data_IF_465821113964
#
_entry.id   IF_465821113964
#
_cell.length_a   1.000
_cell.length_b   1.000
_cell.length_c   1.000
_cell.angle_alpha   90.00
_cell.angle_beta   90.00
_cell.angle_gamma   90.00
#
_symmetry.space_group_name_H-M   'P 1'
#
loop_
_entity.id
_entity.type
_entity.pdbx_description
1 polymer ?
#
# COMPACT_ATOMS: atom_id res chain seq x y z
N UNK A 1 -41.62 -25.12 -44.95
CA UNK A 1 -41.04 -24.28 -44.29
C UNK A 1 -41.02 -23.83 -42.69
N UNK A 2 -40.27 -24.64 -41.92
CA UNK A 2 -40.22 -24.47 -40.70
C UNK A 2 -38.65 -24.31 -40.59
N UNK A 3 -37.70 -22.52 -40.53
CA UNK A 3 -36.04 -23.25 -40.35
C UNK A 3 -36.25 -22.57 -38.61
N UNK A 4 -35.82 -23.87 -37.73
CA UNK A 4 -35.13 -23.77 -36.48
C UNK A 4 -33.40 -22.96 -36.34
N UNK A 5 -33.63 -21.63 -35.97
CA UNK A 5 -32.54 -21.26 -35.45
C UNK A 5 -32.23 -21.30 -34.15
N UNK A 6 -31.23 -22.47 -33.84
CA UNK A 6 -30.55 -22.60 -32.86
C UNK A 6 -29.62 -21.42 -32.62
N UNK A 7 -29.90 -20.88 -31.38
CA UNK A 7 -29.39 -19.38 -31.01
C UNK A 7 -28.03 -20.30 -29.92
N UNK A 8 -26.62 -20.16 -30.51
CA UNK A 8 -25.25 -20.44 -29.75
C UNK A 8 -25.10 -19.34 -28.91
N UNK A 9 -25.24 -19.97 -27.62
CA UNK A 9 -24.92 -18.82 -26.77
C UNK A 9 -23.27 -18.99 -26.30
N UNK A 10 -22.81 -17.88 -26.90
CA UNK A 10 -21.31 -17.61 -26.83
C UNK A 10 -21.27 -16.72 -25.36
N UNK A 11 -21.02 -18.24 -24.44
CA UNK A 11 -20.59 -17.39 -23.06
C UNK A 11 -19.42 -16.58 -22.99
N UNK A 12 -19.37 -15.41 -23.03
CA UNK A 12 -17.68 -14.20 -23.03
C UNK A 12 -17.39 -14.46 -20.99
N UNK A 13 -16.62 -15.84 -21.06
CA UNK A 13 -15.65 -15.50 -20.14
C UNK A 13 -14.97 -14.38 -19.87
N UNK A 14 -15.80 -13.08 -19.03
CA UNK A 14 -14.62 -11.96 -18.79
C UNK A 14 -13.67 -12.27 -17.60
N UNK A 15 -12.05 -12.04 -18.12
CA UNK A 15 -11.19 -12.47 -17.19
C UNK A 15 -11.44 -11.47 -15.56
N UNK A 16 -11.14 -12.99 -14.75
CA UNK A 16 -11.97 -12.44 -13.37
C UNK A 16 -10.71 -11.40 -12.96
N UNK A 17 -10.93 -10.01 -13.02
CA UNK A 17 -9.92 -8.78 -12.05
C UNK A 17 -9.94 -9.07 -10.49
N UNK A 18 -9.34 -10.65 -10.71
CA UNK A 18 -8.23 -11.05 -9.06
C UNK A 18 -6.92 -10.41 -9.27
N UNK A 19 -6.13 -10.17 -8.45
CA UNK A 19 -6.54 -10.26 -6.74
C UNK A 19 -5.03 -8.87 -6.38
N UNK A 20 -5.47 -8.54 -5.64
CA UNK A 20 -4.60 -8.03 -4.26
C UNK A 20 -3.14 -8.69 -4.41
N UNK A 21 -2.26 -8.02 -4.68
CA UNK A 21 -0.96 -8.47 -4.28
C UNK A 21 -0.60 -10.01 -3.60
N UNK A 22 -1.27 -10.29 -2.45
CA UNK A 22 -1.36 -11.69 -1.75
C UNK A 22 -1.56 -12.92 -2.74
N UNK A 23 0.05 -13.09 -3.35
CA UNK A 23 -0.24 -14.28 -3.87
C UNK A 23 -0.19 -15.83 -3.10
N UNK A 24 -0.46 -15.72 -1.83
CA UNK A 24 -1.35 -16.22 -1.05
C UNK A 24 -1.60 -16.08 0.14
N UNK A 25 -2.93 -15.46 0.86
CA UNK A 25 -3.02 -15.13 1.71
C UNK A 25 -4.36 -15.84 2.62
N UNK A 26 -4.41 -16.59 3.60
CA UNK A 26 -5.34 -17.21 4.20
C UNK A 26 -5.57 -16.04 6.05
N UNK A 27 -6.61 -15.82 5.85
CA UNK A 27 -7.03 -14.76 7.00
C UNK A 27 -7.32 -15.85 7.86
N UNK A 28 -6.65 -15.60 9.36
CA UNK A 28 -7.04 -16.45 10.37
C UNK A 28 -8.07 -15.88 11.18
N UNK A 29 -8.89 -17.23 11.62
CA UNK A 29 -10.21 -17.05 12.26
C UNK A 29 -10.31 -16.11 13.24
N UNK A 30 -9.10 -15.75 14.27
CA UNK A 30 -8.24 -14.90 15.16
C UNK A 30 -7.74 -13.79 14.86
N UNK A 31 -7.75 -12.59 15.04
CA UNK A 31 -6.62 -11.84 14.84
C UNK A 31 -6.38 -11.72 16.07
N UNK A 32 -4.71 -11.03 15.90
CA UNK A 32 -4.03 -10.55 17.14
C UNK A 32 -4.62 -9.36 17.73
N UNK A 33 -4.74 -9.17 19.16
CA UNK A 33 -5.38 -8.14 19.91
C UNK A 33 -4.04 -6.92 19.84
N UNK A 34 -4.40 -6.06 19.10
CA UNK A 34 -3.86 -4.52 18.81
C UNK A 34 -3.27 -4.26 20.31
N UNK A 35 -2.40 -3.40 20.51
CA UNK A 35 -2.12 -2.11 21.71
C UNK A 35 -2.58 -0.73 20.98
N UNK A 36 -2.59 0.37 22.46
CA UNK A 36 -2.72 1.26 22.07
C UNK A 36 -1.46 1.91 21.34
N UNK A 37 -1.67 2.69 20.14
CA UNK A 37 -0.72 3.40 19.53
C UNK A 37 -1.01 4.99 20.00
N UNK A 38 -0.02 5.72 20.26
CA UNK A 38 -0.06 7.07 20.92
C UNK A 38 0.94 8.19 20.78
N UNK A 39 0.37 9.40 20.81
CA UNK A 39 1.65 10.23 20.29
C UNK A 39 2.89 10.08 21.50
N UNK A 40 4.25 10.30 20.79
CA UNK A 40 5.52 10.40 21.65
C UNK A 40 6.30 11.66 21.07
N UNK A 41 7.09 11.34 22.37
CA UNK A 41 7.90 12.93 21.52
C UNK A 41 8.59 12.97 20.20
N UNK A 42 8.90 11.88 19.97
CA UNK A 42 9.71 12.10 18.48
C UNK A 42 8.57 11.72 17.95
N UNK A 43 7.04 11.70 17.83
CA UNK A 43 5.88 11.57 16.82
C UNK A 43 4.63 11.92 17.90
N UNK A 44 5.13 13.43 17.88
CA UNK A 44 4.69 14.42 18.89
C UNK A 44 2.65 14.48 17.77
N UNK A 45 1.60 14.45 18.30
CA UNK A 45 0.45 15.15 18.15
C UNK A 45 0.71 16.38 17.27
N UNK A 46 0.05 16.35 15.95
CA UNK A 46 -0.19 17.80 15.19
C UNK A 46 -1.39 17.27 13.82
N UNK A 47 -2.45 18.83 14.75
CA UNK A 47 -3.41 18.77 14.49
C UNK A 47 -3.45 20.12 13.27
N UNK A 48 -3.05 20.10 11.79
CA UNK A 48 -3.48 21.16 11.12
C UNK A 48 -4.31 20.15 9.89
N UNK A 49 -4.66 21.47 8.63
CA UNK A 49 -4.70 21.18 7.69
C UNK A 49 -4.42 20.19 6.77
N UNK A 50 -5.40 19.38 6.31
CA UNK A 50 -4.79 18.18 5.50
C UNK A 50 -4.93 19.11 3.53
N UNK A 51 -3.47 18.60 2.96
CA UNK A 51 -3.26 19.69 1.64
C UNK A 51 -3.55 18.19 0.77
N UNK A 52 -2.89 16.91 1.12
CA UNK A 52 -3.06 16.02 0.22
C UNK A 52 -3.09 15.08 0.90
N UNK A 53 -2.76 13.52 0.20
CA UNK A 53 -2.85 12.71 0.73
C UNK A 53 -0.98 11.60 0.13
N UNK A 54 -1.03 10.89 0.51
CA UNK A 54 0.08 9.83 0.27
C UNK A 54 -0.84 8.17 0.49
N UNK A 55 -0.14 7.50 -0.76
CA UNK A 55 -0.75 5.88 -0.72
C UNK A 55 0.43 5.12 -0.17
N UNK A 56 1.22 4.68 0.76
CA UNK A 56 2.76 4.20 0.72
C UNK A 56 1.96 3.14 0.42
N UNK A 57 3.07 2.37 -0.16
CA UNK A 57 2.91 0.48 -0.27
C UNK A 57 4.24 0.22 -0.38
N UNK A 58 4.24 -0.88 0.34
CA UNK A 58 5.95 -1.70 0.64
C UNK A 58 5.65 -2.88 -0.01
N UNK A 59 7.04 -3.15 -0.84
CA UNK A 59 7.79 -4.06 -1.71
C UNK A 59 7.81 -5.02 -0.36
N UNK A 60 7.21 -6.41 0.21
CA UNK A 60 6.71 -6.99 0.64
C UNK A 60 8.12 -8.26 0.86
N UNK A 61 8.13 -8.53 0.03
CA UNK A 61 10.07 -9.67 -0.49
C UNK A 61 11.06 -8.92 0.77
N UNK A 62 10.97 -7.49 -0.02
CA UNK A 62 12.31 -7.21 0.73
C UNK A 62 12.16 -6.54 2.44
N UNK A 63 10.84 -6.63 2.88
CA UNK A 63 10.41 -6.21 3.89
C UNK A 63 10.88 -7.50 4.64
N UNK A 64 10.43 -8.38 4.49
CA UNK A 64 10.58 -9.59 4.93
C UNK A 64 11.96 -10.45 4.98
N UNK A 65 12.71 -10.08 4.51
CA UNK A 65 14.02 -10.55 3.90
C UNK A 65 14.79 -9.58 5.53
N UNK A 66 14.82 -8.26 6.03
CA UNK A 66 14.84 -7.28 6.98
C UNK A 66 13.60 -7.62 8.52
N UNK A 67 12.84 -8.13 8.24
CA UNK A 67 11.90 -8.06 9.71
C UNK A 67 11.30 -9.11 9.32
N UNK A 68 11.45 -10.37 9.11
CA UNK A 68 10.96 -11.90 9.30
C UNK A 68 11.22 -12.68 10.35
N UNK A 69 12.02 -12.30 11.20
CA UNK A 69 12.35 -13.10 12.73
C UNK A 69 11.81 -11.57 13.47
N UNK A 70 11.47 -10.29 13.43
CA UNK A 70 10.28 -9.95 14.34
C UNK A 70 9.40 -10.35 14.58
N UNK A 71 8.77 -10.28 15.95
CA UNK A 71 7.79 -10.42 16.91
C UNK A 71 6.36 -9.37 16.09
N UNK A 72 5.06 -10.01 14.96
CA UNK A 72 4.59 -9.67 14.67
C UNK A 72 4.10 -9.72 13.03
N UNK A 73 5.75 -10.16 13.10
CA UNK A 73 5.80 -10.53 11.32
C UNK A 73 5.41 -11.82 10.59
N UNK A 74 5.27 -12.70 11.60
CA UNK A 74 4.23 -14.12 11.00
C UNK A 74 3.84 -13.77 10.14
N UNK A 75 2.79 -12.86 10.54
CA UNK A 75 1.44 -12.95 9.30
C UNK A 75 1.85 -12.58 7.47
N UNK A 76 2.84 -11.66 7.74
CA UNK A 76 3.49 -11.55 6.37
C UNK A 76 4.50 -12.04 6.00
N UNK A 77 5.16 -12.64 6.47
CA UNK A 77 6.27 -13.27 5.71
C UNK A 77 7.15 -14.53 6.30
N UNK A 78 5.44 -15.29 7.03
CA UNK A 78 5.54 -16.77 7.48
C UNK A 78 3.99 -17.71 7.47
N UNK A 79 3.62 -18.31 7.61
CA UNK A 79 2.97 -19.04 8.05
C UNK A 79 1.71 -19.66 6.84
N UNK A 80 2.92 -19.63 5.61
CA UNK A 80 2.28 -19.90 4.54
C UNK A 80 1.92 -18.91 3.82
N UNK A 81 1.53 -17.61 4.03
CA UNK A 81 1.10 -16.38 3.25
C UNK A 81 2.56 -16.26 2.48
N UNK A 82 2.10 -14.88 1.58
CA UNK A 82 3.15 -15.04 0.16
C UNK A 82 2.45 -13.53 -0.48
N UNK A 83 3.20 -12.60 0.05
CA UNK A 83 2.60 -11.11 -0.71
C UNK A 83 3.78 -10.37 -1.24
N UNK A 84 3.46 -9.48 -2.62
CA UNK A 84 4.04 -8.85 -3.29
C UNK A 84 4.27 -7.74 -2.79
N UNK A 85 3.32 -6.62 -3.57
CA UNK A 85 3.22 -5.10 -2.50
C UNK A 85 2.04 -5.22 -1.57
N UNK A 86 2.31 -4.42 -0.60
CA UNK A 86 1.34 -4.42 0.52
C UNK A 86 0.99 -2.88 0.61
N UNK A 87 0.04 -2.74 1.16
CA UNK A 87 -0.54 -1.54 1.74
C UNK A 87 0.13 -1.06 3.17
N UNK A 88 0.96 -0.53 2.88
CA UNK A 88 1.40 0.15 4.54
C UNK A 88 0.32 1.09 4.78
N UNK A 89 0.07 2.34 4.22
CA UNK A 89 -1.02 3.28 4.43
C UNK A 89 -1.37 4.21 3.60
N UNK A 90 -2.00 5.07 4.17
CA UNK A 90 -3.26 6.29 3.59
C UNK A 90 -2.77 7.85 4.21
N UNK A 91 -1.78 8.12 3.96
CA UNK A 91 -1.11 9.63 4.80
C UNK A 91 -2.06 10.78 4.54
N UNK A 92 -2.09 11.42 5.20
CA UNK A 92 -2.84 12.60 4.91
C UNK A 92 -1.53 13.90 5.19
N UNK A 93 -1.25 14.40 3.94
CA UNK A 93 0.14 15.38 4.47
C UNK A 93 -0.53 16.74 4.25
N UNK A 94 0.30 17.56 5.07
CA UNK A 94 -0.28 18.83 4.87
C UNK A 94 -0.30 19.85 3.62
N UNK A 95 -0.60 20.96 3.84
CA UNK A 95 0.05 22.15 2.73
C UNK A 95 1.41 22.20 2.50
N UNK A 96 2.01 22.45 3.00
CA UNK A 96 3.48 22.20 3.53
C UNK A 96 4.14 21.19 3.91
N UNK A 97 5.62 21.38 3.90
CA UNK A 97 6.60 19.84 4.24
C UNK A 97 6.30 18.86 5.85
N UNK A 98 5.14 19.58 6.54
CA UNK A 98 4.46 19.03 7.76
C UNK A 98 3.64 18.28 7.99
N UNK A 99 2.99 17.00 8.15
CA UNK A 99 2.09 16.17 7.97
C UNK A 99 0.82 16.66 8.75
N UNK A 100 -0.51 16.42 8.78
CA UNK A 100 -1.01 15.88 10.21
C UNK A 100 -0.98 14.67 10.42
N UNK A 101 -1.22 14.46 12.21
CA UNK A 101 -0.67 13.28 12.90
C UNK A 101 -1.49 12.95 14.14
N UNK A 102 -1.88 12.10 14.47
CA UNK A 102 -2.48 11.48 15.84
C UNK A 102 -3.43 13.26 16.12
N UNK A 103 -4.70 12.88 15.20
CA UNK A 103 -5.13 14.47 15.21
C UNK A 103 -6.55 14.18 16.42
N UNK A 104 -6.88 13.11 15.97
CA UNK A 104 -8.06 12.63 17.85
C UNK A 104 -7.53 11.21 18.41
N UNK A 105 -8.26 10.98 19.68
CA UNK A 105 -7.78 9.96 20.03
C UNK A 105 -8.75 8.81 19.81
N UNK A 106 -7.62 7.82 19.46
CA UNK A 106 -8.08 6.63 18.53
C UNK A 106 -8.19 5.56 19.32
N UNK A 107 -9.68 5.33 18.91
CA UNK A 107 -10.15 3.73 18.80
C UNK A 107 -9.82 2.44 18.35
N UNK A 108 -9.78 1.56 19.28
CA UNK A 108 -8.84 0.37 18.61
C UNK A 108 -9.52 -0.29 17.64
N UNK A 109 -8.33 -0.36 16.28
CA UNK A 109 -9.56 -1.12 15.18
C UNK A 109 -10.32 -2.12 15.26
N UNK A 110 -11.62 -2.35 15.15
CA UNK A 110 -12.28 -3.31 15.37
C UNK A 110 -11.78 -4.80 14.36
N UNK A 111 -11.58 -6.02 15.67
CA UNK A 111 -11.48 -7.09 15.18
C UNK A 111 -11.84 -7.63 13.59
N UNK A 112 -13.13 -7.45 13.45
CA UNK A 112 -13.79 -7.50 11.99
C UNK A 112 -12.90 -6.75 10.79
N UNK A 113 -13.05 -5.31 11.23
CA UNK A 113 -12.22 -4.29 10.43
C UNK A 113 -10.65 -5.28 10.01
N UNK A 114 -10.05 -5.31 11.03
CA UNK A 114 -8.43 -6.16 10.99
C UNK A 114 -8.74 -7.06 9.54
N UNK A 115 -9.27 -8.37 10.72
CA UNK A 115 -9.37 -9.43 9.52
C UNK A 115 -10.18 -9.23 8.10
N UNK A 116 -10.42 -8.13 8.04
CA UNK A 116 -11.20 -7.78 6.03
C UNK A 116 -9.42 -7.37 5.58
N UNK A 117 -9.37 -6.81 6.39
CA UNK A 117 -7.54 -5.95 5.68
C UNK A 117 -6.28 -6.28 5.94
N UNK A 118 -6.62 -7.63 6.60
CA UNK A 118 -4.74 -8.68 6.68
C UNK A 118 -4.70 -8.89 5.16
N UNK A 119 -5.55 -9.08 4.02
CA UNK A 119 -4.80 -9.67 2.87
C UNK A 119 -4.08 -8.14 2.19
N UNK A 120 -4.65 -6.90 2.80
CA UNK A 120 -3.87 -6.11 2.32
C UNK A 120 -2.74 -5.23 2.77
N UNK A 121 -3.12 -4.99 3.78
CA UNK A 121 -1.85 -4.32 5.09
C UNK A 121 -1.54 -5.36 6.33
N UNK A 122 -0.83 -6.66 6.26
CA UNK A 122 -0.61 -8.00 7.07
C UNK A 122 0.24 -7.42 7.65
N UNK A 123 -0.24 -7.24 8.68
CA UNK A 123 -0.12 -6.59 10.17
C UNK A 123 -1.51 -5.98 11.41
N UNK A 124 -1.72 -6.53 12.00
CA UNK A 124 -2.96 -5.81 13.15
C UNK A 124 -2.50 -4.61 13.79
N UNK A 125 -1.32 -4.92 14.60
CA UNK A 125 -0.61 -3.74 14.96
C UNK A 125 -0.03 -2.77 13.59
N UNK A 126 0.52 -2.84 12.75
CA UNK A 126 0.31 -1.46 12.11
C UNK A 126 -1.46 -1.08 11.50
N UNK A 127 -2.38 -1.97 11.23
CA UNK A 127 -3.20 -1.15 10.84
C UNK A 127 -3.98 -0.69 12.44
N UNK A 128 -3.62 -1.09 13.44
CA UNK A 128 -3.58 -0.08 14.59
C UNK A 128 -3.14 1.14 14.52
N UNK A 129 -1.61 1.29 14.09
CA UNK A 129 -0.81 2.11 13.94
C UNK A 129 -1.33 3.55 12.73
N UNK A 130 -1.78 3.02 11.89
CA UNK A 130 -2.23 3.45 10.47
C UNK A 130 -3.55 4.48 10.68
N UNK A 131 -4.20 3.68 11.51
CA UNK A 131 -5.56 4.42 12.20
C UNK A 131 -4.97 5.71 13.13
N UNK A 132 -4.32 5.16 13.98
CA UNK A 132 -3.97 5.98 15.23
C UNK A 132 -3.79 7.41 14.57
N UNK A 133 -2.37 6.95 14.11
CA UNK A 133 -1.18 8.33 13.50
C UNK A 133 -1.96 9.36 12.15
N UNK A 134 -2.61 8.55 11.34
CA UNK A 134 -2.97 8.78 10.15
C UNK A 134 -4.41 8.65 9.98
N UNK A 135 -4.98 7.91 10.15
CA UNK A 135 -6.95 7.73 10.31
C UNK A 135 -7.74 8.84 10.80
N UNK A 136 -6.64 9.37 11.96
CA UNK A 136 -7.64 9.95 13.25
C UNK A 136 -7.46 11.37 12.63
N UNK A 137 -6.91 11.57 11.43
CA UNK A 137 -6.55 13.30 10.48
C UNK A 137 -7.75 13.26 9.51
N UNK A 138 -8.66 12.12 9.13
CA UNK A 138 -9.24 12.31 8.21
C UNK A 138 -10.93 12.44 8.98
N UNK A 139 -11.44 13.78 8.49
CA UNK A 139 -12.87 14.08 8.87
C UNK A 139 -14.14 13.29 8.46
N UNK A 140 -14.67 12.61 9.72
CA UNK A 140 -15.73 12.24 9.29
C UNK A 140 -15.69 11.28 8.99
N UNK A 141 -14.04 10.33 9.53
CA UNK A 141 -13.76 8.87 9.55
C UNK A 141 -14.01 7.98 10.48
N UNK A 142 -13.70 6.72 10.24
CA UNK A 142 -13.71 6.09 11.14
C UNK A 142 -13.21 4.52 10.85
N UNK A 143 -12.42 3.33 11.27
CA UNK A 143 -11.55 2.38 11.01
C UNK A 143 -12.05 2.01 9.48
N UNK A 144 -13.10 1.35 9.90
CA UNK A 144 -13.86 0.61 8.49
C UNK A 144 -13.73 1.72 7.23
N UNK A 145 -14.44 2.44 7.61
CA UNK A 145 -14.12 3.76 6.49
C UNK A 145 -12.85 3.91 5.82
N UNK A 146 -11.65 4.71 6.73
CA UNK A 146 -10.54 4.29 6.65
C UNK A 146 -9.90 3.41 5.66
N UNK A 147 -9.79 2.05 6.53
CA UNK A 147 -9.44 0.77 5.43
C UNK A 147 -10.03 0.61 3.80
N UNK A 148 -11.36 0.71 3.98
CA UNK A 148 -11.64 0.47 2.79
C UNK A 148 -11.56 1.75 1.66
N UNK A 149 -11.46 2.74 1.94
CA UNK A 149 -10.73 3.98 1.44
C UNK A 149 -9.26 3.65 0.64
N UNK A 150 -8.49 3.00 1.90
CA UNK A 150 -7.01 2.67 0.92
C UNK A 150 -6.94 1.75 0.57
N UNK A 151 -7.78 0.63 1.16
CA UNK A 151 -8.10 -1.05 0.38
C UNK A 151 -8.08 -0.11 -0.88
N UNK A 152 -9.70 0.86 -1.30
CA UNK A 152 -9.76 0.90 -2.78
C UNK A 152 -8.83 1.15 -3.58
N UNK A 153 -8.01 2.13 -2.94
CA UNK A 153 -7.03 3.14 -3.78
C UNK A 153 -5.79 2.34 -4.07
N UNK A 154 -5.25 1.29 -3.30
CA UNK A 154 -4.49 -0.09 -3.47
C UNK A 154 -5.02 -0.48 -4.38
N UNK A 155 -5.96 -1.48 -4.21
CA UNK A 155 -6.33 -2.06 -5.22
C UNK A 155 -6.91 -1.65 -6.55
N UNK A 156 -6.62 -0.46 -7.31
CA UNK A 156 -6.77 -0.11 -7.70
C UNK A 156 -5.69 0.10 -8.93
N UNK A 157 -4.59 -0.56 -8.33
CA UNK A 157 -2.90 -0.17 -8.76
C UNK A 157 -2.83 -1.51 -9.19
N UNK A 158 -1.98 -1.59 -10.62
CA UNK A 158 -1.40 -2.28 -11.10
C UNK A 158 0.17 -2.51 -11.00
N UNK A 159 0.79 -3.63 -11.22
CA UNK A 159 2.18 -3.70 -10.79
C UNK A 159 2.83 -4.08 -12.08
N UNK A 160 3.96 -3.68 -12.29
CA UNK A 160 4.96 -4.38 -13.24
C UNK A 160 5.36 -5.83 -13.04
N UNK A 161 6.14 -6.39 -13.90
CA UNK A 161 6.82 -7.24 -13.94
C UNK A 161 8.04 -7.48 -13.05
N UNK A 162 7.94 -7.40 -11.85
CA UNK A 162 9.02 -7.54 -10.25
C UNK A 162 9.90 -8.38 -10.36
N UNK A 163 9.66 -9.74 -11.39
CA UNK A 163 10.93 -10.94 -11.80
C UNK A 163 11.66 -9.93 -12.58
N UNK A 164 11.12 -9.71 -14.00
CA UNK A 164 11.78 -9.10 -15.15
C UNK A 164 12.73 -7.96 -14.61
N UNK A 165 12.24 -6.73 -14.05
CA UNK A 165 12.55 -5.69 -13.31
C UNK A 165 14.15 -6.10 -13.00
N UNK A 166 13.86 -7.25 -11.62
CA UNK A 166 15.39 -7.93 -11.07
C UNK A 166 16.51 -8.30 -11.52
N UNK A 167 16.16 -8.08 -12.83
CA UNK A 167 16.94 -9.20 -13.61
C UNK A 167 17.92 -8.24 -14.36
N UNK A 168 17.97 -7.04 -14.61
CA UNK A 168 18.55 -5.89 -15.14
C UNK A 168 18.79 -4.60 -14.42
N UNK A 169 20.33 -3.77 -14.65
CA UNK A 169 20.31 -2.76 -14.04
C UNK A 169 19.02 -1.67 -13.77
N UNK A 170 19.12 -1.60 -12.95
CA UNK A 170 17.14 -0.72 -12.71
C UNK A 170 17.72 0.39 -11.65
N UNK A 171 17.50 2.04 -12.42
CA UNK A 171 17.06 3.15 -11.36
C UNK A 171 15.55 2.97 -11.00
N UNK A 172 15.89 4.45 -9.49
CA UNK A 172 14.24 4.60 -9.44
C UNK A 172 13.54 5.18 -10.59
N UNK A 173 13.97 5.66 -11.37
CA UNK A 173 13.24 7.02 -12.89
C UNK A 173 12.77 5.38 -13.47
N UNK A 174 13.58 4.72 -14.03
CA UNK A 174 13.63 3.34 -14.43
C UNK A 174 12.07 2.24 -14.20
N UNK A 175 12.21 2.13 -12.84
CA UNK A 175 11.05 1.26 -12.00
C UNK A 175 9.55 2.18 -11.67
N UNK A 176 10.14 3.91 -11.97
CA UNK A 176 8.60 4.94 -11.89
C UNK A 176 8.30 4.94 -13.17
N UNK A 177 8.86 5.11 -14.62
CA UNK A 177 8.38 4.42 -15.40
C UNK A 177 7.78 3.09 -16.13
N UNK A 178 8.20 2.07 -15.35
CA UNK A 178 7.69 1.04 -15.50
C UNK A 178 6.07 0.60 -14.64
N UNK A 179 6.38 0.36 -13.56
CA UNK A 179 4.96 1.22 -12.38
C UNK A 179 3.88 2.36 -13.09
N UNK A 180 4.21 3.46 -13.67
CA UNK A 180 3.58 4.35 -14.37
C UNK A 180 2.84 3.86 -15.98
N UNK A 181 3.66 3.11 -16.44
CA UNK A 181 3.04 2.30 -17.94
C UNK A 181 2.26 1.46 -17.27
N UNK A 182 2.24 0.39 -16.29
CA UNK A 182 1.21 -0.33 -15.80
C UNK A 182 -0.18 0.45 -15.59
N UNK A 183 -0.34 1.39 -14.79
CA UNK A 183 -1.51 2.17 -14.30
C UNK A 183 -1.68 3.80 -15.06
N UNK A 184 -3.14 3.70 -16.05
CA UNK A 184 -3.86 4.55 -16.46
C UNK A 184 -3.46 5.70 -15.70
N UNK A 185 -2.89 6.72 -16.34
CA UNK A 185 -3.27 8.30 -15.56
C UNK A 185 -2.58 8.78 -14.47
N UNK A 186 -1.34 7.95 -14.25
CA UNK A 186 -0.45 8.18 -13.09
C UNK A 186 0.81 7.93 -13.94
N UNK A 187 1.69 9.18 -13.73
CA UNK A 187 3.23 9.59 -14.20
C UNK A 187 4.14 8.96 -12.96
N UNK A 188 5.29 8.92 -13.61
CA UNK A 188 6.67 9.09 -12.99
C UNK A 188 6.52 9.73 -11.64
N UNK A 189 6.31 11.34 -12.08
CA UNK A 189 6.39 12.58 -11.27
C UNK A 189 5.42 12.54 -10.22
N UNK A 190 4.49 11.35 -9.88
CA UNK A 190 3.55 11.43 -9.49
C UNK A 190 3.29 10.39 -8.31
N UNK A 191 4.67 10.06 -7.97
CA UNK A 191 5.33 8.91 -7.26
C UNK A 191 6.32 9.23 -6.76
N UNK A 192 6.92 8.68 -5.23
CA UNK A 192 8.10 8.50 -5.14
C UNK A 192 8.47 7.02 -4.73
N UNK A 193 9.84 6.36 -4.84
CA UNK A 193 10.57 5.32 -5.06
C UNK A 193 11.68 5.65 -3.39
N UNK A 194 10.89 4.48 -2.71
CA UNK A 194 12.09 4.69 -1.27
C UNK A 194 13.02 3.17 -1.93
N UNK A 195 14.33 3.37 -0.89
CA UNK A 195 14.88 2.14 -0.77
C UNK A 195 15.53 2.32 0.45
N UNK A 196 16.14 0.80 1.15
CA UNK A 196 16.48 0.80 2.21
C UNK A 196 18.59 1.26 1.62
N UNK A 197 19.27 1.41 2.90
CA UNK A 197 20.56 1.83 2.85
C UNK A 197 21.18 1.33 2.07
N UNK A 198 21.19 -0.08 1.31
CA UNK A 198 21.67 -0.83 0.48
C UNK A 198 21.17 -0.81 -1.05
N UNK A 199 20.12 0.45 -1.58
CA UNK A 199 19.75 0.30 -2.16
C UNK A 199 18.69 -0.30 -2.56
N UNK A 200 18.07 -1.20 -1.77
CA UNK A 200 16.92 -2.62 -1.96
C UNK A 200 15.74 -1.41 -2.09
N UNK A 201 14.88 -1.96 -3.19
CA UNK A 201 12.82 -1.50 -2.95
C UNK A 201 12.81 -1.68 -1.80
N UNK A 202 11.82 -0.47 -1.05
CA UNK A 202 11.40 -0.72 0.23
C UNK A 202 9.94 -0.32 0.10
N UNK A 203 9.32 0.97 -0.47
CA UNK A 203 8.42 1.65 -0.71
C UNK A 203 8.25 2.44 -1.99
N UNK A 204 6.71 2.21 -2.36
CA UNK A 204 6.24 2.95 -3.26
C UNK A 204 5.11 4.48 -3.05
N UNK A 205 5.37 5.47 -2.65
CA UNK A 205 4.61 6.51 -2.13
C UNK A 205 3.99 6.72 -3.46
N UNK A 206 2.86 7.10 -3.55
CA UNK A 206 1.90 7.74 -4.65
C UNK A 206 1.17 8.85 -3.94
N UNK A 207 1.23 10.09 -4.84
CA UNK A 207 0.81 11.23 -4.09
C UNK A 207 -0.74 11.43 -4.97
N UNK A 208 -1.31 12.54 -3.87
CA UNK A 208 -3.00 11.93 -4.21
C UNK A 208 -3.16 13.62 -3.83
N UNK A 209 -4.57 14.16 -4.74
CA UNK A 209 -4.87 15.18 -4.27
C UNK A 209 -6.01 14.92 -3.27
N UNK A 210 -6.79 15.95 -2.89
CA UNK A 210 -7.80 16.09 -1.86
C UNK A 210 -9.00 15.68 -2.19
N UNK A 211 -9.42 14.67 -3.58
CA UNK A 211 -9.86 13.91 -3.71
C UNK A 211 -9.36 12.73 -4.08
N UNK A 212 -8.15 12.26 -3.96
CA UNK A 212 -7.64 10.97 -4.01
C UNK A 212 -6.91 10.41 -5.74
N UNK A 213 -7.34 11.65 -6.38
CA UNK A 213 -6.81 11.28 -7.80
C UNK A 213 -5.17 11.73 -8.14
N UNK A 214 -4.71 10.94 -8.62
CA UNK A 214 -3.05 11.31 -8.81
C UNK A 214 -2.80 12.78 -9.02
N UNK A 215 -1.72 12.95 -8.22
CA UNK A 215 -0.75 14.11 -8.47
C UNK A 215 0.42 14.57 -8.54
N UNK A 216 1.17 14.92 -9.18
CA UNK A 216 2.65 15.31 -8.93
C UNK A 216 2.84 15.31 -7.18
N UNK A 217 4.15 14.94 -7.00
CA UNK A 217 4.55 14.44 -6.26
C UNK A 217 5.38 16.14 -5.73
N UNK A 218 5.00 16.53 -4.12
CA UNK A 218 5.45 18.05 -4.28
C UNK A 218 7.68 17.63 -4.16
N UNK A 219 8.02 18.98 -3.84
CA UNK A 219 9.55 18.86 -4.37
C UNK A 219 9.93 18.30 -2.65
N UNK A 220 9.43 18.52 -1.61
CA UNK A 220 9.76 18.54 -0.15
C UNK A 220 9.92 17.32 -0.04
N UNK A 221 8.90 16.45 -0.48
CA UNK A 221 8.74 14.90 -0.19
C UNK A 221 10.02 14.29 -0.89
N UNK A 222 10.41 13.30 -0.06
CA UNK A 222 11.74 12.28 -0.16
C UNK A 222 12.01 11.72 -1.53
N UNK A 223 12.64 10.72 -0.92
CA UNK A 223 12.63 9.46 -1.92
C UNK A 223 13.83 9.39 -3.02
N UNK A 224 14.25 8.43 -3.73
CA UNK A 224 15.33 8.42 -4.84
C UNK A 224 15.11 9.11 -5.38
N UNK A 225 16.77 10.08 -5.67
CA UNK A 225 17.02 10.29 -7.36
C UNK A 225 16.70 9.75 -8.29
N UNK A 226 15.91 10.06 -9.57
CA UNK A 226 15.33 9.41 -10.64
C UNK A 226 16.85 8.60 -11.17
N UNK A 227 18.19 8.81 -10.97
CA UNK A 227 19.36 7.98 -11.49
C UNK A 227 19.67 7.18 -10.49
N UNK A 228 19.42 7.35 -9.41
CA UNK A 228 19.65 6.45 -8.21
C UNK A 228 19.52 4.84 -8.38
N UNK A 229 20.69 4.17 -8.25
CA UNK A 229 20.65 2.99 -8.39
C UNK A 229 19.30 1.99 -7.53
N UNK A 230 19.22 1.05 -8.14
CA UNK A 230 17.82 0.62 -7.33
C UNK A 230 17.97 -1.61 -7.57
N UNK A 231 17.89 -2.16 -6.64
CA UNK A 231 17.33 -3.44 -6.69
C UNK A 231 16.85 -4.12 -6.06
N UNK A 232 15.64 -4.79 -6.78
CA UNK A 232 14.40 -5.80 -6.14
C UNK A 232 14.73 -7.24 -5.35
N UNK A 233 14.37 -6.97 -4.53
CA UNK A 233 14.93 -8.33 -4.05
C UNK A 233 13.23 -9.21 -3.99
N UNK A 234 13.73 -10.85 -4.35
CA UNK A 234 12.17 -11.92 -4.66
C UNK A 234 11.88 -12.57 -3.89
N UNK A 235 12.52 -12.43 -2.60
CA UNK A 235 12.26 -13.47 -1.85
C UNK A 235 13.05 -14.87 -1.87
N UNK A 236 13.27 -15.58 -0.83
CA UNK A 236 14.20 -16.86 -1.07
C UNK A 236 12.90 -17.91 -1.69
N UNK A 237 13.60 -18.69 -2.39
CA UNK A 237 13.14 -19.51 -3.72
C UNK A 237 12.50 -20.58 -2.77
#
# INVERSE_FOLDING_TARGET
MISRLTLAAVAIALPSVVQAQAYQCSTPTSVERVRPDLPSESQPKRDIPTGSYTLAITWAPQYCRENGDRTGSTFQCGAGNRFGFTLHGLWPDGVGKDWPQYCHDAEFVPPPVIRAHLCTTPSAQLLQHEWAKHGTCMPGYRPAKYFNQSAGLYGKLRYPDMDALSRAPLTAGRFAAAMAGANPGLKADMMRVTATKQGWLDEVWICLDRRFRYRRCPVHQGGLNPSAPLQIWRGSR
#
